data_IF_261570770018
#
_entry.id   IF_261570770018
#
_cell.length_a   1.000
_cell.length_b   1.000
_cell.length_c   1.000
_cell.angle_alpha   90.00
_cell.angle_beta   90.00
_cell.angle_gamma   90.00
#
_symmetry.space_group_name_H-M   'P 1'
#
loop_
_entity.id
_entity.type
_entity.pdbx_description
1 polymer ?
#
# COMPACT_ATOMS: atom_id res chain seq x y z
N UNK A 1 -18.94 20.46 30.48
CA UNK A 1 -18.00 18.95 30.40
C UNK A 1 -18.65 18.28 29.68
N UNK A 2 -17.92 17.29 28.92
CA UNK A 2 -18.87 16.42 28.26
C UNK A 2 -17.46 14.98 28.27
N UNK A 3 -18.67 14.02 28.40
CA UNK A 3 -17.68 12.86 28.58
C UNK A 3 -18.52 11.85 27.30
N UNK A 4 -17.59 11.16 26.52
CA UNK A 4 -17.97 9.91 25.17
C UNK A 4 -17.94 8.54 25.66
N UNK A 5 -18.76 8.18 26.24
CA UNK A 5 -18.64 6.08 26.85
C UNK A 5 -19.23 5.52 25.59
N UNK A 6 -18.85 5.98 24.18
CA UNK A 6 -19.99 4.75 23.09
C UNK A 6 -18.62 4.01 22.17
N UNK A 7 -18.54 2.49 22.28
CA UNK A 7 -18.16 1.38 21.66
C UNK A 7 -17.97 1.73 20.37
N UNK A 8 -19.48 2.47 19.67
CA UNK A 8 -19.61 2.63 17.94
C UNK A 8 -19.42 3.88 17.58
N UNK A 9 -18.56 4.32 18.59
CA UNK A 9 -18.14 6.08 18.44
C UNK A 9 -19.11 6.97 18.51
N UNK A 10 -19.14 8.64 18.41
CA UNK A 10 -20.33 9.47 18.21
C UNK A 10 -19.55 10.33 17.10
N UNK A 11 -20.55 10.28 16.11
CA UNK A 11 -20.41 12.05 15.58
C UNK A 11 -20.65 13.33 15.91
N UNK A 12 -20.10 14.01 15.82
CA UNK A 12 -20.69 15.85 16.19
C UNK A 12 -20.72 16.38 14.86
N UNK A 13 -22.16 16.19 14.26
CA UNK A 13 -22.38 17.01 12.68
C UNK A 13 -22.22 18.85 12.92
N UNK A 14 -21.77 19.31 14.38
CA UNK A 14 -21.47 21.05 14.57
C UNK A 14 -20.25 21.54 15.00
N UNK A 15 -19.59 22.49 15.28
CA UNK A 15 -18.73 22.97 16.21
C UNK A 15 -19.24 23.23 17.37
N UNK A 16 -18.24 22.44 18.54
CA UNK A 16 -18.69 22.24 19.71
C UNK A 16 -17.57 23.18 20.68
N UNK A 17 -17.74 23.58 21.71
CA UNK A 17 -17.27 24.32 22.81
C UNK A 17 -17.83 23.54 24.29
N UNK A 18 -16.11 22.62 24.84
CA UNK A 18 -16.67 22.22 25.91
C UNK A 18 -15.79 22.52 27.14
N UNK A 19 -16.11 22.97 28.51
CA UNK A 19 -14.35 23.13 29.27
C UNK A 19 -13.57 22.29 29.48
N UNK A 20 -14.17 20.86 29.69
CA UNK A 20 -13.88 19.71 29.50
C UNK A 20 -13.90 18.58 28.52
N UNK A 21 -13.40 17.63 27.79
CA UNK A 21 -13.69 16.75 27.42
C UNK A 21 -12.86 15.04 27.85
N UNK A 22 -13.68 14.48 28.31
CA UNK A 22 -13.60 12.72 28.66
C UNK A 22 -13.76 12.00 27.96
N UNK A 23 -12.96 11.50 27.31
CA UNK A 23 -12.75 10.28 26.21
C UNK A 23 -12.82 9.03 26.97
N UNK A 24 -13.69 8.25 27.38
CA UNK A 24 -13.81 6.95 28.24
C UNK A 24 -13.50 5.69 27.16
N UNK A 25 -14.48 5.70 25.93
CA UNK A 25 -14.73 4.40 24.85
C UNK A 25 -15.10 5.18 23.50
N UNK A 26 -14.99 4.74 22.75
CA UNK A 26 -14.95 4.73 21.06
C UNK A 26 -14.41 6.43 20.38
N UNK A 27 -14.63 6.37 19.46
CA UNK A 27 -14.14 7.42 18.44
C UNK A 27 -14.60 8.10 19.17
N UNK A 28 -14.57 9.90 18.85
CA UNK A 28 -15.40 11.26 18.50
C UNK A 28 -14.89 11.24 17.08
N UNK A 29 -15.78 11.54 15.78
CA UNK A 29 -15.45 12.07 14.57
C UNK A 29 -16.31 13.40 14.98
N UNK A 30 -15.73 14.29 14.29
CA UNK A 30 -15.98 16.01 14.14
C UNK A 30 -16.42 16.26 12.85
N UNK A 31 -16.02 15.41 11.60
CA UNK A 31 -16.20 15.72 10.20
C UNK A 31 -15.45 17.08 9.91
N UNK A 32 -16.41 17.92 9.54
CA UNK A 32 -15.85 19.00 8.90
C UNK A 32 -15.77 20.11 9.73
N UNK A 33 -16.45 20.07 11.13
CA UNK A 33 -16.28 21.08 12.13
C UNK A 33 -15.21 20.94 13.46
N UNK A 34 -14.80 22.04 14.13
CA UNK A 34 -14.41 21.94 15.04
C UNK A 34 -14.78 21.90 16.69
N UNK A 35 -13.90 21.11 17.42
CA UNK A 35 -13.98 20.87 18.41
C UNK A 35 -12.92 21.49 19.56
N UNK A 36 -13.48 22.66 20.32
CA UNK A 36 -12.69 23.43 21.36
C UNK A 36 -13.06 23.11 22.77
N UNK A 37 -11.67 22.47 23.29
CA UNK A 37 -11.80 22.23 24.84
C UNK A 37 -10.78 23.31 25.15
N UNK A 38 -11.85 24.14 26.60
CA UNK A 38 -11.10 25.16 26.88
C UNK A 38 -9.99 24.86 27.91
N UNK A 39 -10.32 23.71 28.56
CA UNK A 39 -9.65 23.47 29.60
C UNK A 39 -8.56 22.31 29.78
N UNK A 40 -9.79 21.20 29.33
CA UNK A 40 -9.00 19.53 29.25
C UNK A 40 -9.52 18.68 28.41
N UNK A 41 -8.76 17.89 27.77
CA UNK A 41 -8.94 16.91 26.96
C UNK A 41 -8.30 15.45 27.93
N UNK A 42 -9.25 14.55 28.58
CA UNK A 42 -8.59 13.35 29.10
C UNK A 42 -9.42 12.07 28.81
N UNK A 43 -8.59 11.00 29.22
CA UNK A 43 -9.14 9.81 29.14
C UNK A 43 -7.79 8.74 28.42
N UNK A 44 -8.39 7.38 28.60
CA UNK A 44 -7.32 6.27 27.98
C UNK A 44 -7.07 6.70 26.46
N UNK A 45 -6.42 7.01 25.62
CA UNK A 45 -5.98 7.15 24.34
C UNK A 45 -5.55 6.09 23.56
N UNK A 46 -5.93 5.53 22.50
CA UNK A 46 -5.58 4.37 21.29
C UNK A 46 -6.46 4.20 20.67
N UNK A 47 -6.31 3.02 19.30
CA UNK A 47 -6.58 3.01 18.16
C UNK A 47 -8.40 3.06 18.21
N UNK A 48 -8.41 2.75 19.26
CA UNK A 48 -10.32 2.53 19.42
C UNK A 48 -10.93 3.62 20.02
N UNK A 49 -10.02 4.79 20.66
CA UNK A 49 -10.33 5.89 21.54
C UNK A 49 -9.60 6.78 21.20
N UNK A 50 -9.67 7.48 20.06
CA UNK A 50 -9.53 9.02 19.62
C UNK A 50 -10.23 10.00 18.57
N UNK A 51 -10.21 11.25 18.42
CA UNK A 51 -10.75 12.32 18.35
C UNK A 51 -10.11 11.92 16.25
N UNK A 52 -11.51 12.08 15.49
CA UNK A 52 -11.34 11.91 14.08
C UNK A 52 -11.42 13.64 13.96
N UNK A 53 -10.66 14.51 13.56
CA UNK A 53 -11.20 15.79 13.23
C UNK A 53 -10.16 16.89 13.61
N UNK A 54 -10.38 18.47 13.74
CA UNK A 54 -9.96 18.88 14.24
C UNK A 54 -10.58 19.76 15.48
N UNK A 55 -9.09 19.51 16.27
CA UNK A 55 -9.11 19.57 17.87
C UNK A 55 -8.44 20.84 18.00
N UNK A 56 -8.60 22.10 18.70
CA UNK A 56 -8.67 23.28 19.27
C UNK A 56 -8.67 23.04 20.53
N UNK A 57 -7.39 23.66 21.18
CA UNK A 57 -7.23 24.00 22.85
C UNK A 57 -6.93 24.80 23.04
N UNK A 58 -7.29 25.78 24.32
CA UNK A 58 -6.62 26.93 24.77
C UNK A 58 -5.44 26.51 26.25
N UNK A 59 -4.19 27.18 25.98
CA UNK A 59 -3.29 27.13 27.10
C UNK A 59 -3.29 28.27 27.75
N UNK A 60 -2.77 28.80 29.21
CA UNK A 60 -2.37 29.77 30.13
C UNK A 60 -1.18 29.06 30.46
N UNK A 61 -0.29 28.09 30.17
CA UNK A 61 0.10 27.45 31.41
C UNK A 61 1.55 26.46 30.54
N UNK A 62 2.97 26.08 31.21
CA UNK A 62 4.04 25.51 30.06
C UNK A 62 3.47 23.90 30.72
N UNK A 63 2.36 23.81 30.44
CA UNK A 63 2.54 22.17 30.62
C UNK A 63 1.86 21.43 29.48
N UNK A 64 2.07 20.49 29.29
CA UNK A 64 2.21 19.49 27.71
C UNK A 64 0.28 19.15 27.58
N UNK A 65 0.09 19.86 26.53
CA UNK A 65 -1.26 19.51 26.48
C UNK A 65 -1.62 18.24 25.41
N UNK A 66 -2.24 17.48 25.72
CA UNK A 66 -2.50 15.82 24.50
C UNK A 66 -3.73 16.57 23.44
N UNK A 67 -2.99 16.29 22.46
CA UNK A 67 -4.46 16.38 21.02
C UNK A 67 -4.69 15.13 20.77
N UNK A 68 -5.60 14.15 20.70
CA UNK A 68 -5.55 12.46 20.50
C UNK A 68 -6.58 12.85 19.67
N UNK A 69 -5.40 12.73 18.31
CA UNK A 69 -5.83 12.93 17.00
C UNK A 69 -6.03 11.45 16.68
N UNK A 70 -6.39 11.31 15.35
CA UNK A 70 -5.57 10.42 14.79
C UNK A 70 -7.06 10.27 13.39
N UNK A 71 -7.11 8.63 13.05
CA UNK A 71 -7.71 8.93 11.17
C UNK A 71 -9.13 7.68 11.36
N UNK A 72 -8.69 7.21 12.47
CA UNK A 72 -10.23 6.06 12.56
C UNK A 72 -9.76 4.98 12.86
N UNK A 73 -8.37 4.48 12.04
CA UNK A 73 -7.93 3.37 12.84
C UNK A 73 -6.91 3.52 13.25
N UNK A 74 -5.95 4.37 13.20
CA UNK A 74 -4.65 4.64 13.58
C UNK A 74 -4.99 6.01 15.01
N UNK A 75 -4.16 5.92 16.21
CA UNK A 75 -4.02 6.98 16.68
C UNK A 75 -2.85 7.82 16.81
N UNK A 76 -3.05 8.65 16.49
CA UNK A 76 -1.53 9.57 15.95
C UNK A 76 -1.42 11.04 16.90
N UNK A 77 -1.42 10.58 17.91
CA UNK A 77 -1.32 11.85 19.14
C UNK A 77 -0.42 12.99 18.90
N UNK A 78 -0.74 14.21 19.22
CA UNK A 78 0.26 15.38 19.48
C UNK A 78 0.45 16.09 20.78
N UNK A 79 1.60 15.97 21.14
CA UNK A 79 1.44 16.88 22.61
C UNK A 79 2.14 18.34 22.10
N UNK A 80 1.72 19.08 22.80
CA UNK A 80 2.14 20.38 22.57
C UNK A 80 2.48 21.18 24.19
N UNK A 81 3.66 21.49 24.15
CA UNK A 81 4.32 22.17 25.09
C UNK A 81 4.39 24.02 25.27
N UNK A 82 3.97 24.57 25.88
CA UNK A 82 4.17 26.34 25.58
C UNK A 82 5.12 26.75 26.51
N UNK A 83 5.95 27.69 25.82
CA UNK A 83 7.56 28.13 26.36
C UNK A 83 6.61 29.29 27.73
N UNK A 84 5.89 29.77 27.41
CA UNK A 84 5.61 30.77 28.41
C UNK A 84 3.77 30.63 29.00
N UNK A 85 3.47 30.81 29.77
CA UNK A 85 2.29 30.75 30.30
C UNK A 85 1.19 32.16 29.94
N UNK A 86 1.63 32.74 28.94
CA UNK A 86 0.66 33.55 28.01
C UNK A 86 -0.44 32.54 27.29
N UNK A 87 -1.77 33.38 27.61
CA UNK A 87 -2.55 32.47 27.04
C UNK A 87 -2.46 32.44 25.16
N UNK A 88 -2.66 31.18 24.47
CA UNK A 88 -2.58 30.50 23.24
C UNK A 88 -3.35 29.79 22.92
N UNK A 89 -3.91 29.99 21.91
CA UNK A 89 -4.96 28.72 21.27
C UNK A 89 -4.00 28.10 20.35
N UNK A 90 -3.82 26.82 20.34
CA UNK A 90 -3.96 25.50 19.12
C UNK A 90 -4.42 25.14 18.70
N UNK A 91 -4.21 24.46 17.37
CA UNK A 91 -5.18 23.74 16.79
C UNK A 91 -4.29 21.92 16.14
N UNK A 92 -5.36 21.30 15.78
CA UNK A 92 -4.14 19.87 15.46
C UNK A 92 -5.28 19.06 15.02
N UNK A 93 -5.25 18.77 13.48
CA UNK A 93 -5.53 17.59 12.39
C UNK A 93 -4.62 16.69 11.96
N UNK A 94 -4.73 15.60 12.53
CA UNK A 94 -3.95 14.37 11.59
C UNK A 94 -4.87 14.02 9.88
N UNK A 95 -4.10 14.06 9.18
CA UNK A 95 -4.15 14.09 7.50
C UNK A 95 -3.90 12.55 7.47
N UNK A 96 -4.16 11.94 7.23
CA UNK A 96 -3.91 10.19 6.60
C UNK A 96 -3.83 10.64 4.76
N UNK A 97 -2.95 11.23 4.31
CA UNK A 97 -2.61 11.73 2.81
C UNK A 97 -1.26 13.00 3.11
N UNK A 98 -0.68 12.86 1.84
CA UNK A 98 0.75 13.26 1.35
C UNK A 98 0.14 14.48 1.51
N UNK A 99 1.05 15.64 2.24
CA UNK A 99 1.19 17.00 2.05
C UNK A 99 1.67 17.67 0.43
N UNK A 100 0.79 18.48 -0.48
CA UNK A 100 1.08 18.81 -1.48
C UNK A 100 2.21 19.52 -1.33
N UNK A 101 2.92 20.55 -0.28
CA UNK A 101 4.31 21.28 -0.67
C UNK A 101 5.52 19.28 -0.74
N UNK A 102 4.99 18.50 0.00
CA UNK A 102 6.04 16.79 -0.31
C UNK A 102 6.77 17.04 -1.54
N UNK A 103 7.74 17.78 -2.05
CA UNK A 103 8.79 17.55 -2.93
C UNK A 103 10.22 17.03 -3.23
N UNK A 104 9.37 15.94 -3.12
CA UNK A 104 10.93 14.71 -3.14
C UNK A 104 12.05 15.09 -3.30
N UNK A 105 12.14 15.74 -4.77
CA UNK A 105 13.25 16.33 -5.76
C UNK A 105 14.27 17.26 -4.95
N UNK A 106 13.78 17.94 -3.86
CA UNK A 106 14.75 19.00 -3.26
C UNK A 106 15.46 18.31 -2.31
N UNK A 107 15.65 17.02 -2.14
CA UNK A 107 16.63 16.19 -1.20
C UNK A 107 17.56 14.89 -1.73
N UNK A 108 17.70 15.06 -2.84
CA UNK A 108 18.69 13.86 -3.88
C UNK A 108 19.90 14.26 -3.06
N UNK A 109 20.57 13.45 -2.50
CA UNK A 109 21.78 12.45 -1.76
C UNK A 109 22.60 13.56 -1.28
N UNK A 110 21.96 13.90 -0.38
CA UNK A 110 22.88 14.54 1.05
C UNK A 110 22.14 15.84 1.18
N UNK A 111 22.11 16.24 2.54
CA UNK A 111 22.23 17.77 3.21
C UNK A 111 21.48 18.63 2.38
N UNK A 112 20.47 19.43 2.84
CA UNK A 112 20.57 20.44 2.75
C UNK A 112 21.55 21.55 3.59
N UNK A 113 22.08 21.67 2.96
CA UNK A 113 23.77 23.10 4.39
C UNK A 113 22.38 23.60 5.15
N UNK A 114 22.31 22.69 6.58
CA UNK A 114 22.03 23.15 7.92
C UNK A 114 20.93 22.30 8.53
N UNK A 115 20.08 21.51 7.68
CA UNK A 115 19.58 20.67 8.52
C UNK A 115 19.78 19.39 8.03
N UNK A 116 20.24 18.07 9.34
CA UNK A 116 20.19 16.86 9.43
C UNK A 116 19.05 16.56 8.94
N UNK A 117 18.20 16.81 7.79
CA UNK A 117 16.99 15.76 7.57
C UNK A 117 17.36 14.63 5.94
N UNK A 118 16.92 13.88 6.12
CA UNK A 118 17.31 12.91 5.27
C UNK A 118 16.30 12.61 4.37
N UNK A 119 15.18 11.96 5.37
CA UNK A 119 14.23 11.49 4.56
C UNK A 119 12.46 12.54 5.47
N UNK A 120 11.67 12.46 4.51
CA UNK A 120 10.28 12.65 4.81
C UNK A 120 9.17 11.60 5.18
N UNK A 121 8.37 11.45 5.71
CA UNK A 121 7.16 10.41 6.07
C UNK A 121 6.54 10.89 4.70
N UNK A 122 6.06 10.09 3.79
CA UNK A 122 5.18 10.61 2.87
C UNK A 122 3.78 9.49 3.50
N UNK A 123 2.74 10.07 3.00
CA UNK A 123 1.15 9.81 2.83
C UNK A 123 0.39 10.34 4.63
N UNK A 124 1.40 11.03 5.07
CA UNK A 124 0.34 11.53 6.51
C UNK A 124 1.54 12.69 6.78
N UNK A 125 0.14 14.01 7.54
CA UNK A 125 1.16 14.57 8.67
C UNK A 125 0.08 15.29 9.11
N UNK A 126 0.66 16.06 9.85
CA UNK A 126 -0.11 16.86 11.11
C UNK A 126 -0.34 18.29 10.71
N UNK A 127 -1.44 19.29 10.68
CA UNK A 127 -1.98 20.61 10.19
C UNK A 127 -1.63 20.81 12.14
N UNK A 128 -0.92 21.44 12.38
CA UNK A 128 -0.71 22.15 13.61
C UNK A 128 -0.53 23.76 13.46
N UNK A 129 -1.50 24.27 14.03
CA UNK A 129 -1.83 26.02 13.93
C UNK A 129 -1.66 27.10 15.00
N UNK A 130 -0.84 27.78 15.14
CA UNK A 130 -1.55 28.78 16.57
C UNK A 130 -2.30 29.99 16.09
N UNK A 131 -3.43 30.19 16.81
CA UNK A 131 -4.13 31.03 16.70
C UNK A 131 -3.74 32.16 17.67
N UNK A 132 -4.31 32.84 19.03
CA UNK A 132 -3.88 33.42 19.23
C UNK A 132 -2.72 33.62 20.25
N UNK A 133 -1.55 34.84 20.78
CA UNK A 133 -0.76 34.66 21.66
C UNK A 133 0.94 34.48 20.81
N UNK A 134 1.51 34.54 21.38
CA UNK A 134 2.97 35.20 20.30
C UNK A 134 3.76 33.80 21.01
N UNK A 135 3.20 32.71 22.09
CA UNK A 135 4.49 31.54 23.14
C UNK A 135 5.07 30.80 21.84
N UNK A 136 6.46 30.47 21.78
CA UNK A 136 6.52 29.21 21.28
C UNK A 136 6.27 28.12 21.54
N UNK A 137 6.43 27.00 21.21
CA UNK A 137 5.98 25.78 21.76
C UNK A 137 7.11 24.49 21.46
N UNK A 138 7.27 23.54 22.06
CA UNK A 138 7.28 22.47 21.39
C UNK A 138 6.53 21.19 21.25
N UNK A 139 6.90 21.07 20.25
CA UNK A 139 5.83 19.92 19.41
C UNK A 139 6.40 18.69 19.73
N UNK A 140 5.26 17.47 19.97
CA UNK A 140 5.98 16.27 20.21
C UNK A 140 4.93 15.56 19.48
N UNK A 141 5.55 14.59 18.63
CA UNK A 141 4.52 13.36 17.53
C UNK A 141 4.89 12.20 18.21
N UNK A 142 3.96 10.74 18.45
CA UNK A 142 3.95 9.84 18.38
C UNK A 142 4.16 9.27 17.33
N UNK A 143 4.45 7.94 17.72
CA UNK A 143 4.33 7.09 16.86
C UNK A 143 4.35 5.57 17.28
N UNK A 144 3.77 4.32 16.56
CA UNK A 144 3.71 3.21 16.81
C UNK A 144 3.46 2.13 15.82
N UNK A 145 3.36 0.65 15.77
CA UNK A 145 3.89 0.61 15.24
C UNK A 145 3.80 0.00 13.63
N UNK A 146 2.65 0.34 13.24
CA UNK A 146 2.40 0.70 12.13
C UNK A 146 2.96 1.77 11.05
N UNK A 147 4.11 2.54 11.72
CA UNK A 147 4.85 3.48 11.12
C UNK A 147 6.23 3.11 10.73
N UNK A 148 5.88 1.62 10.90
CA UNK A 148 7.54 0.95 10.19
C UNK A 148 8.58 1.69 10.72
N UNK A 149 9.32 2.61 11.74
CA UNK A 149 10.08 3.15 12.13
C UNK A 149 11.21 1.73 13.25
N UNK A 150 12.29 1.91 12.17
CA UNK A 150 13.27 1.15 12.39
C UNK A 150 14.24 1.47 13.11
N UNK A 151 14.57 2.74 13.43
CA UNK A 151 15.56 3.17 14.50
C UNK A 151 15.23 4.23 15.05
N UNK A 152 14.46 4.30 15.70
CA UNK A 152 13.57 5.45 17.21
C UNK A 152 14.53 6.33 17.17
N UNK A 153 16.14 6.51 17.34
CA UNK A 153 17.08 7.43 17.68
C UNK A 153 17.32 8.48 16.58
N UNK A 154 16.57 7.59 15.18
CA UNK A 154 17.09 8.43 13.86
C UNK A 154 15.42 9.00 13.55
N UNK A 155 14.48 9.09 14.21
CA UNK A 155 13.34 9.73 13.75
C UNK A 155 13.38 11.51 14.41
N UNK A 156 13.13 12.49 13.53
CA UNK A 156 13.20 13.44 14.17
C UNK A 156 11.58 14.72 13.73
N UNK A 157 11.47 14.95 14.18
CA UNK A 157 10.07 15.85 13.98
C UNK A 157 10.45 17.11 12.79
N UNK A 158 10.15 16.99 11.16
CA UNK A 158 10.25 17.26 10.77
C UNK A 158 8.69 18.53 10.37
N UNK A 159 9.29 19.92 10.03
CA UNK A 159 8.05 21.22 10.07
C UNK A 159 8.46 21.57 8.41
N UNK A 160 7.69 22.08 7.88
CA UNK A 160 7.43 22.55 6.00
C UNK A 160 7.02 24.11 6.82
N UNK A 161 8.88 24.86 6.41
CA UNK A 161 8.84 26.55 6.05
C UNK A 161 8.24 26.77 4.90
N UNK A 162 7.19 27.17 4.77
CA UNK A 162 6.93 27.67 3.32
C UNK A 162 7.45 29.11 3.74
N UNK A 163 8.60 30.16 3.46
CA UNK A 163 9.25 31.32 3.36
C UNK A 163 10.06 30.52 2.92
N UNK A 164 11.12 29.21 3.03
CA UNK A 164 11.84 28.99 2.43
C UNK A 164 11.32 27.25 1.21
N UNK A 165 9.91 27.08 1.44
CA UNK A 165 9.37 26.27 0.63
C UNK A 165 10.16 24.87 0.77
N UNK A 166 10.41 23.88 2.02
CA UNK A 166 11.34 23.36 2.22
C UNK A 166 11.23 22.91 3.69
N UNK A 167 11.33 21.34 3.62
CA UNK A 167 11.00 20.89 5.19
C UNK A 167 12.36 20.64 6.18
N UNK A 168 12.55 21.07 7.32
CA UNK A 168 13.37 21.11 8.04
C UNK A 168 13.54 20.33 9.10
N UNK A 169 14.29 19.94 9.76
CA UNK A 169 14.31 19.23 10.87
C UNK A 169 14.97 19.98 12.31
N UNK A 170 13.66 20.19 13.13
CA UNK A 170 13.55 21.25 14.30
C UNK A 170 13.55 20.69 15.61
N UNK A 171 14.65 19.41 15.53
CA UNK A 171 15.04 18.92 16.98
C UNK A 171 16.28 19.28 17.36
N UNK A 172 16.98 19.94 16.67
CA UNK A 172 18.28 20.34 17.16
C UNK A 172 19.24 20.05 18.15
N UNK A 173 19.08 18.75 17.45
CA UNK A 173 19.97 17.87 18.32
C UNK A 173 19.25 16.78 19.85
N UNK A 174 18.22 16.88 20.05
CA UNK A 174 17.38 16.04 20.58
C UNK A 174 17.03 14.80 20.14
N UNK A 175 16.80 13.70 20.79
CA UNK A 175 16.69 12.37 19.98
C UNK A 175 15.39 12.17 20.47
N UNK A 176 14.81 11.28 19.47
CA UNK A 176 13.25 11.10 19.69
C UNK A 176 13.35 9.88 20.71
N UNK A 177 12.71 9.35 21.31
CA UNK A 177 12.75 8.46 22.56
C UNK A 177 11.64 7.44 22.95
N UNK A 178 12.31 6.28 22.45
CA UNK A 178 11.17 5.04 21.91
C UNK A 178 11.62 3.54 21.40
N UNK A 179 11.10 2.82 20.82
CA UNK A 179 11.40 1.90 20.47
C UNK A 179 11.09 1.79 19.01
N UNK A 180 11.39 1.02 17.70
CA UNK A 180 10.91 0.42 16.58
C UNK A 180 9.20 0.85 16.58
N UNK A 181 8.58 0.24 17.62
CA UNK A 181 7.50 -0.36 18.19
C UNK A 181 6.30 0.72 18.92
N UNK A 182 7.34 1.46 19.16
CA UNK A 182 6.42 3.22 19.61
C UNK A 182 7.51 3.96 20.27
N UNK A 183 7.27 5.23 19.67
CA UNK A 183 8.20 6.01 20.94
C UNK A 183 7.53 7.91 20.40
N UNK A 184 7.96 8.67 20.64
CA UNK A 184 7.86 10.24 20.52
C UNK A 184 9.18 10.97 19.96
N UNK A 185 9.06 11.99 19.19
CA UNK A 185 10.03 12.56 18.63
C UNK A 185 9.25 14.21 19.33
N UNK A 186 10.11 14.74 19.70
CA UNK A 186 9.92 16.38 20.16
C UNK A 186 10.94 17.06 19.90
N UNK A 187 10.07 18.91 19.07
CA UNK A 187 10.70 19.42 18.87
C UNK A 187 11.49 20.53 19.24
N UNK A 188 12.32 20.71 19.16
CA UNK A 188 13.01 22.35 19.75
C UNK A 188 11.76 23.41 19.99
N UNK A 189 11.56 24.48 20.82
CA UNK A 189 10.82 25.38 20.70
C UNK A 189 10.64 26.09 19.20
N UNK A 190 9.56 26.23 18.85
CA UNK A 190 9.14 26.70 17.21
C UNK A 190 8.05 27.48 17.45
N UNK A 191 8.42 28.45 16.74
CA UNK A 191 6.98 29.92 16.53
C UNK A 191 6.63 29.71 15.56
N UNK A 192 7.21 28.91 14.47
CA UNK A 192 6.50 28.63 12.74
C UNK A 192 5.75 27.06 13.13
N UNK A 193 4.76 27.16 12.19
CA UNK A 193 3.55 25.93 12.74
C UNK A 193 3.25 26.03 11.58
N UNK A 194 2.32 24.40 11.07
CA UNK A 194 1.85 23.71 9.82
C UNK A 194 2.70 23.77 8.71
N UNK A 195 2.95 22.36 7.70
CA UNK A 195 2.80 21.25 8.59
C UNK A 195 3.71 20.82 9.28
N UNK A 196 3.65 20.01 9.65
CA UNK A 196 4.48 18.95 10.64
C UNK A 196 4.89 17.03 10.21
N UNK A 197 5.61 16.70 10.42
CA UNK A 197 5.74 15.34 10.05
C UNK A 197 6.80 14.39 10.63
N UNK A 198 6.97 12.79 10.35
CA UNK A 198 7.94 12.60 10.72
C UNK A 198 8.99 12.87 9.44
N UNK A 199 10.55 12.42 10.22
CA UNK A 199 11.65 12.62 9.25
C UNK A 199 12.52 11.46 9.54
N UNK A 200 13.30 10.85 8.54
CA UNK A 200 14.78 10.57 9.51
C UNK A 200 16.08 11.50 9.39
N UNK A 201 16.25 11.46 10.18
CA UNK A 201 17.94 12.41 10.53
C UNK A 201 19.30 11.88 10.37
N UNK A 202 19.68 10.53 10.01
CA UNK A 202 20.54 9.54 9.58
C UNK A 202 20.45 9.11 8.53
N UNK A 203 19.46 8.54 8.42
CA UNK A 203 18.97 7.44 6.91
C UNK A 203 19.26 6.25 7.87
N UNK A 204 18.57 5.88 9.16
CA UNK A 204 18.51 4.61 9.65
C UNK A 204 17.05 4.11 9.54
N UNK A 205 15.79 5.39 9.14
CA UNK A 205 14.70 4.98 9.14
C UNK A 205 14.50 5.14 7.73
N UNK A 206 14.29 4.02 6.59
CA UNK A 206 13.31 3.96 5.48
C UNK A 206 11.86 4.02 5.97
N UNK A 207 11.51 5.32 5.39
CA UNK A 207 10.28 5.53 5.75
C UNK A 207 9.54 5.08 4.64
N UNK A 208 8.20 4.46 4.57
CA UNK A 208 7.26 3.82 3.62
C UNK A 208 7.82 4.12 2.40
N UNK A 209 7.85 3.47 1.01
CA UNK A 209 7.86 3.80 -0.32
C UNK A 209 6.51 4.15 -0.66
N UNK A 210 5.89 4.90 -0.85
CA UNK A 210 4.38 5.56 -1.25
C UNK A 210 4.16 4.53 -2.99
N UNK A 211 4.03 2.92 -2.76
CA UNK A 211 3.13 2.61 -3.75
C UNK A 211 1.89 3.48 -4.40
N UNK A 212 2.06 4.16 -5.80
CA UNK A 212 1.26 4.93 -6.28
C UNK A 212 0.14 4.36 -6.75
N UNK A 213 0.82 3.14 -7.33
CA UNK A 213 -0.38 2.25 -8.17
C UNK A 213 -0.03 0.65 -8.27
N UNK A 214 -0.81 -0.57 -8.26
CA UNK A 214 -0.19 -1.47 -8.42
C UNK A 214 -1.34 -2.48 -9.40
N UNK A 215 -1.30 -2.47 -10.73
CA UNK A 215 -1.77 -3.12 -12.31
C UNK A 215 -1.48 -4.09 -11.94
N UNK A 216 -2.50 -5.08 -12.85
CA UNK A 216 -2.26 -6.57 -13.74
C UNK A 216 -3.22 -6.48 -14.76
N UNK A 217 -3.02 -7.01 -15.56
CA UNK A 217 -4.21 -6.95 -17.22
C UNK A 217 -3.23 -7.96 -18.22
N UNK A 218 -4.49 -9.18 -18.26
CA UNK A 218 -4.31 -9.77 -19.74
C UNK A 218 -3.08 -9.20 -20.81
N UNK A 219 -2.19 -10.51 -21.30
CA UNK A 219 -1.84 -9.59 -21.97
C UNK A 219 -1.13 -11.03 -23.55
N UNK A 220 -2.02 -11.40 -24.17
CA UNK A 220 -1.96 -12.54 -25.09
C UNK A 220 -1.72 -13.73 -24.42
N UNK A 221 -2.49 -13.98 -23.46
CA UNK A 221 -2.23 -15.48 -22.58
C UNK A 221 -1.21 -15.09 -21.69
N UNK A 222 -1.04 -14.02 -21.55
CA UNK A 222 0.27 -13.83 -20.38
C UNK A 222 -0.33 -12.30 -19.50
N UNK A 223 -0.05 -12.33 -18.14
CA UNK A 223 -0.67 -11.33 -17.22
C UNK A 223 0.79 -10.40 -17.22
N UNK A 224 0.47 -9.02 -17.84
CA UNK A 224 1.27 -7.84 -17.53
C UNK A 224 1.50 -6.99 -16.09
N UNK A 225 2.13 -7.28 -15.27
CA UNK A 225 1.97 -6.33 -14.21
C UNK A 225 2.55 -4.98 -14.11
N UNK A 226 1.98 -4.12 -13.65
CA UNK A 226 2.77 -2.78 -13.97
C UNK A 226 2.52 -2.30 -12.12
N UNK A 227 3.62 -1.67 -12.01
CA UNK A 227 3.22 -0.51 -10.60
C UNK A 227 4.42 0.77 -10.25
N UNK A 228 3.80 1.77 -10.05
CA UNK A 228 4.55 3.28 -9.95
C UNK A 228 4.38 3.41 -8.29
N UNK A 229 5.79 4.04 -8.09
CA UNK A 229 6.16 4.54 -6.45
C UNK A 229 6.78 5.82 -7.07
N UNK A 230 6.08 6.42 -6.22
CA UNK A 230 6.69 8.10 -5.39
C UNK A 230 8.03 8.77 -5.47
N UNK A 231 8.45 7.51 -4.66
CA UNK A 231 10.01 7.68 -4.26
C UNK A 231 10.31 6.25 -3.74
N UNK A 232 11.81 6.23 -3.97
CA UNK A 232 12.53 4.93 -3.05
C UNK A 232 13.63 5.21 -2.27
N UNK A 233 13.40 4.31 -1.03
CA UNK A 233 14.52 4.58 -0.14
C UNK A 233 14.96 3.39 0.08
N UNK A 234 16.46 2.86 0.20
CA UNK A 234 17.01 1.79 0.83
C UNK A 234 16.17 0.62 -0.39
N UNK A 235 15.82 1.29 -1.37
CA UNK A 235 15.07 -0.56 -1.83
C UNK A 235 16.18 -1.42 -3.02
N UNK A 236 16.07 -2.44 -2.80
CA UNK A 236 17.15 -3.30 -3.59
C UNK A 236 16.06 -3.91 -4.63
N UNK A 237 15.03 -4.38 -4.64
CA UNK A 237 14.28 -5.12 -5.31
C UNK A 237 12.60 -5.37 -5.14
N UNK A 238 12.13 -5.11 -5.94
CA UNK A 238 10.74 -5.68 -6.19
C UNK A 238 10.63 -7.03 -5.62
N UNK A 239 9.53 -7.81 -5.39
CA UNK A 239 9.45 -9.31 -5.82
C UNK A 239 8.02 -9.16 -5.97
N UNK A 240 7.47 -10.02 -6.89
CA UNK A 240 6.19 -10.16 -7.48
C UNK A 240 5.78 -11.60 -7.00
N UNK A 241 4.53 -11.82 -6.44
CA UNK A 241 3.92 -13.23 -5.97
C UNK A 241 2.48 -13.61 -6.74
N UNK A 242 2.67 -14.83 -7.50
CA UNK A 242 1.13 -15.19 -7.67
C UNK A 242 0.31 -15.97 -6.42
N UNK A 243 -0.81 -16.07 -6.73
CA UNK A 243 -1.85 -17.36 -5.79
C UNK A 243 -3.14 -17.35 -6.51
N UNK A 244 -4.00 -18.73 -6.14
CA UNK A 244 -4.68 -19.04 -6.37
C UNK A 244 -6.05 -18.44 -5.41
N UNK A 245 -6.04 -18.73 -4.19
CA UNK A 245 -6.60 -18.61 -3.09
C UNK A 245 -6.02 -17.48 -2.21
N UNK A 246 -5.09 -16.28 -2.51
CA UNK A 246 -4.70 -15.71 -1.26
C UNK A 246 -3.73 -16.10 -0.51
N UNK A 247 -3.58 -17.21 0.07
CA UNK A 247 -2.92 -18.35 1.11
C UNK A 247 -1.66 -18.64 0.73
N UNK A 248 -1.59 -19.64 -0.53
CA UNK A 248 -0.18 -19.61 -0.65
C UNK A 248 0.77 -18.92 -1.66
N UNK A 249 1.51 -18.57 -2.05
CA UNK A 249 2.07 -17.64 -3.17
C UNK A 249 2.92 -18.12 -3.20
N UNK A 250 3.47 -18.22 -4.95
CA UNK A 250 4.38 -18.72 -5.73
C UNK A 250 4.89 -17.59 -6.31
N UNK A 251 6.37 -17.71 -6.33
CA UNK A 251 7.46 -16.34 -6.84
C UNK A 251 7.05 -16.22 -8.59
N UNK A 252 6.53 -15.54 -9.43
CA UNK A 252 6.84 -14.68 -10.45
C UNK A 252 7.92 -14.38 -10.76
N UNK A 253 8.14 -13.28 -10.12
CA UNK A 253 10.03 -12.39 -10.63
C UNK A 253 10.37 -11.61 -9.86
N UNK A 254 11.59 -10.76 -9.73
CA UNK A 254 11.84 -10.02 -9.22
C UNK A 254 12.59 -8.96 -10.30
N UNK A 255 12.18 -7.36 -9.60
CA UNK A 255 12.69 -6.35 -10.75
C UNK A 255 13.64 -5.40 -9.64
N UNK A 256 14.84 -5.53 -9.79
CA UNK A 256 15.86 -4.61 -9.24
C UNK A 256 15.08 -3.43 -8.89
N UNK A 257 15.41 -2.51 -7.74
CA UNK A 257 15.05 -1.51 -7.22
C UNK A 257 15.77 -0.11 -7.50
N UNK A 258 15.94 1.01 -7.63
CA UNK A 258 16.71 2.40 -8.18
C UNK A 258 16.99 3.14 -6.56
N UNK A 259 17.00 1.90 -5.56
CA UNK A 259 17.65 2.02 -4.65
C UNK A 259 17.30 3.76 -3.45
N UNK A 260 17.94 4.70 -3.86
CA UNK A 260 17.86 6.06 -3.24
C UNK A 260 16.92 6.49 -4.42
N UNK A 261 15.69 7.05 -4.89
CA UNK A 261 15.33 8.25 -5.73
C UNK A 261 14.09 8.55 -4.99
N UNK A 262 14.10 9.93 -5.43
CA UNK A 262 12.93 11.17 -5.16
C UNK A 262 12.17 11.22 -6.28
N UNK A 263 12.20 10.18 -7.58
CA UNK A 263 11.57 10.51 -8.69
C UNK A 263 10.72 9.53 -8.47
N UNK A 264 9.63 9.55 -9.40
CA UNK A 264 8.48 8.32 -9.93
C UNK A 264 9.13 7.99 -10.64
N UNK A 265 9.27 6.43 -10.32
CA UNK A 265 9.10 5.48 -11.49
C UNK A 265 8.24 4.18 -11.47
N UNK A 266 8.11 3.82 -13.02
CA UNK A 266 7.40 3.20 -13.38
C UNK A 266 8.00 1.56 -13.33
N UNK A 267 7.38 0.46 -13.07
CA UNK A 267 7.79 -0.91 -13.20
C UNK A 267 7.27 -1.90 -14.04
N UNK A 268 7.43 -2.66 -14.63
CA UNK A 268 6.59 -4.07 -14.88
C UNK A 268 7.49 -4.99 -14.53
N UNK A 269 6.77 -6.36 -14.77
CA UNK A 269 6.93 -7.86 -14.89
C UNK A 269 6.06 -8.24 -15.48
N UNK A 270 6.42 -9.46 -16.54
CA UNK A 270 5.54 -10.02 -17.20
C UNK A 270 5.29 -11.77 -16.59
N UNK A 271 4.49 -12.27 -15.95
CA UNK A 271 3.88 -13.47 -15.92
C UNK A 271 3.73 -13.93 -17.04
N UNK A 272 4.62 -14.82 -17.24
CA UNK A 272 4.79 -15.64 -18.75
C UNK A 272 3.78 -17.24 -18.46
N UNK A 273 3.58 -17.61 -17.15
CA UNK A 273 2.45 -18.88 -16.83
C UNK A 273 1.45 -18.45 -15.91
N UNK A 274 0.27 -17.31 -16.16
CA UNK A 274 -0.45 -17.31 -15.39
C UNK A 274 -1.49 -18.37 -15.03
N UNK A 275 -2.52 -18.36 -14.04
CA UNK A 275 -3.28 -19.38 -14.23
C UNK A 275 -4.46 -19.32 -14.32
N UNK A 276 -5.27 -19.81 -14.95
CA UNK A 276 -6.47 -19.53 -15.93
C UNK A 276 -7.37 -19.58 -14.86
N UNK A 277 -8.33 -18.18 -15.08
CA UNK A 277 -9.41 -17.87 -14.46
C UNK A 277 -8.70 -16.95 -13.41
N UNK A 278 -9.17 -16.55 -12.30
CA UNK A 278 -8.90 -15.82 -11.30
C UNK A 278 -7.43 -15.91 -10.33
N UNK A 279 -6.19 -14.95 -10.91
CA UNK A 279 -5.20 -15.23 -10.27
C UNK A 279 -4.88 -13.89 -9.30
N UNK A 280 -4.31 -13.89 -8.02
CA UNK A 280 -3.97 -12.87 -7.25
C UNK A 280 -2.89 -12.60 -7.47
N UNK A 281 -2.47 -11.31 -7.20
CA UNK A 281 -1.06 -11.09 -7.45
C UNK A 281 -0.35 -10.23 -6.23
N UNK A 282 0.73 -10.16 -5.85
CA UNK A 282 0.84 -9.55 -4.60
C UNK A 282 2.73 -9.01 -4.65
N UNK A 283 2.58 -7.54 -4.24
CA UNK A 283 3.88 -6.85 -4.74
C UNK A 283 4.66 -6.55 -3.33
N UNK A 284 6.11 -6.93 -3.09
CA UNK A 284 6.99 -7.05 -2.13
C UNK A 284 8.14 -6.38 -2.47
N UNK A 285 8.37 -5.21 -1.60
CA UNK A 285 9.40 -4.36 -1.19
C UNK A 285 10.18 -5.04 -0.79
N UNK A 286 11.90 -5.48 -1.01
CA UNK A 286 12.84 -5.64 0.14
C UNK A 286 14.14 -4.86 -0.23
N UNK A 287 14.62 -4.20 0.75
CA UNK A 287 15.16 -3.00 0.52
C UNK A 287 16.97 -4.05 1.16
N UNK A 288 17.94 -2.93 1.16
CA UNK A 288 19.26 -3.48 1.35
C UNK A 288 19.58 -4.14 2.40
N UNK A 289 18.77 -3.74 3.43
CA UNK A 289 19.44 -4.35 4.62
C UNK A 289 18.30 -5.36 5.16
N UNK A 290 17.30 -5.63 4.32
CA UNK A 290 16.98 -6.90 4.39
C UNK A 290 15.50 -7.09 4.81
N UNK A 291 14.83 -5.52 5.25
CA UNK A 291 13.22 -4.86 5.81
C UNK A 291 12.43 -5.33 4.49
N UNK A 292 11.19 -5.90 4.52
CA UNK A 292 10.38 -6.15 3.38
C UNK A 292 8.96 -5.50 3.51
N UNK A 293 8.40 -4.41 3.23
CA UNK A 293 7.21 -3.87 2.82
C UNK A 293 6.03 -4.65 2.13
N UNK A 294 4.89 -5.61 2.20
CA UNK A 294 4.66 -6.44 1.43
C UNK A 294 3.14 -5.45 0.86
N UNK A 295 2.85 -5.44 -0.03
CA UNK A 295 1.16 -4.02 -0.21
C UNK A 295 0.15 -5.60 -0.44
N UNK A 296 -0.89 -4.53 -0.49
CA UNK A 296 -2.10 -4.91 -0.94
C UNK A 296 -1.99 -5.93 -2.11
N UNK A 297 -3.12 -7.13 -2.06
CA UNK A 297 -2.72 -7.98 -3.32
C UNK A 297 -3.96 -7.51 -4.44
N UNK A 298 -3.74 -7.33 -5.69
CA UNK A 298 -4.21 -7.55 -6.65
C UNK A 298 -5.09 -8.88 -7.08
N UNK A 299 -6.17 -8.54 -8.07
CA UNK A 299 -6.84 -9.35 -8.75
C UNK A 299 -6.57 -9.32 -10.19
N UNK A 300 -6.49 -10.27 -11.39
CA UNK A 300 -6.51 -10.63 -12.43
C UNK A 300 -7.43 -11.37 -12.91
N UNK A 301 -8.48 -11.45 -13.92
CA UNK A 301 -9.19 -13.03 -14.81
C UNK A 301 -8.83 -12.95 -15.35
N UNK A 302 -7.64 -14.35 -16.20
CA UNK A 302 -7.70 -14.84 -17.11
C UNK A 302 -8.61 -15.14 -18.13
N UNK A 303 -9.36 -14.71 -18.88
CA UNK A 303 -10.03 -15.60 -19.42
C UNK A 303 -9.93 -16.19 -20.98
N UNK A 304 -9.95 -17.62 -21.56
CA UNK A 304 -10.01 -18.07 -22.51
C UNK A 304 -11.39 -17.86 -23.06
N UNK A 305 -11.31 -16.79 -24.70
CA UNK A 305 -12.33 -17.01 -25.51
C UNK A 305 -11.84 -17.87 -26.71
N UNK A 306 -10.81 -18.47 -26.46
CA UNK A 306 -10.97 -20.06 -27.51
C UNK A 306 -12.03 -20.77 -27.35
N UNK A 307 -12.56 -20.87 -28.64
CA UNK A 307 -13.75 -22.16 -28.67
C UNK A 307 -12.92 -22.90 -29.24
N UNK A 308 -13.34 -24.43 -28.65
CA UNK A 308 -12.90 -25.85 -29.41
C UNK A 308 -13.63 -26.42 -30.28
N UNK A 309 -13.46 -26.72 -31.34
CA UNK A 309 -14.84 -27.49 -32.25
C UNK A 309 -13.91 -28.80 -32.74
N UNK A 310 -14.74 -29.81 -33.14
CA UNK A 310 -13.89 -31.31 -33.52
C UNK A 310 -15.06 -31.42 -34.52
N UNK A 311 -14.58 -31.56 -35.66
CA UNK A 311 -15.64 -32.39 -36.66
C UNK A 311 -14.21 -32.96 -38.21
N UNK A 312 -15.09 -33.81 -38.66
CA UNK A 312 -16.57 -34.43 -38.37
C UNK A 312 -16.59 -34.85 -36.65
N UNK A 313 -17.81 -35.59 -36.59
CA UNK A 313 -18.10 -36.66 -35.27
C UNK A 313 -19.66 -36.81 -35.19
N UNK A 314 -19.69 -38.65 -35.35
CA UNK A 314 -18.92 -39.30 -35.83
C UNK A 314 -17.51 -39.06 -36.67
N UNK A 315 -16.32 -39.74 -36.67
CA UNK A 315 -15.50 -39.89 -37.32
C UNK A 315 -14.69 -41.30 -38.18
N UNK A 316 -14.41 -41.32 -39.21
CA UNK A 316 -14.26 -42.53 -39.99
C UNK A 316 -12.56 -42.31 -39.63
N UNK A 317 -12.09 -41.39 -40.68
CA UNK A 317 -10.21 -41.31 -40.88
C UNK A 317 -9.52 -40.03 -40.02
N UNK A 318 -10.10 -38.92 -40.51
CA UNK A 318 -9.06 -37.89 -40.52
C UNK A 318 -10.37 -37.05 -39.64
N UNK A 319 -9.86 -36.53 -38.00
CA UNK A 319 -10.27 -35.94 -37.16
C UNK A 319 -10.05 -34.28 -37.17
N UNK A 320 -10.77 -32.95 -37.39
CA UNK A 320 -9.94 -31.59 -37.52
C UNK A 320 -10.61 -31.35 -35.83
N UNK A 321 -9.27 -30.81 -35.74
CA UNK A 321 -9.89 -29.88 -34.07
C UNK A 321 -9.37 -28.36 -34.88
N UNK A 322 -10.76 -27.35 -34.88
CA UNK A 322 -10.49 -26.14 -35.46
C UNK A 322 -10.84 -25.38 -34.01
N UNK A 323 -10.32 -24.22 -33.94
CA UNK A 323 -9.85 -22.72 -33.17
C UNK A 323 -10.72 -21.81 -33.96
N UNK A 324 -11.86 -20.95 -32.97
CA UNK A 324 -11.92 -19.61 -33.23
C UNK A 324 -10.95 -18.88 -33.85
N UNK A 325 -9.81 -18.75 -32.72
CA UNK A 325 -8.82 -17.75 -32.69
C UNK A 325 -7.31 -18.74 -33.36
N UNK A 326 -6.14 -18.15 -33.34
CA UNK A 326 -5.01 -18.94 -34.06
C UNK A 326 -4.44 -18.73 -32.19
N UNK A 327 -3.87 -19.98 -32.00
CA UNK A 327 -3.17 -20.62 -30.70
C UNK A 327 -1.46 -20.14 -31.15
N UNK A 328 -1.04 -19.86 -30.46
CA UNK A 328 0.72 -19.49 -30.29
C UNK A 328 1.15 -20.71 -29.53
N UNK A 329 2.48 -20.72 -30.26
CA UNK A 329 3.80 -21.52 -28.97
C UNK A 329 3.80 -23.06 -29.17
N UNK A 330 3.87 -23.15 -27.91
CA UNK A 330 3.65 -25.19 -27.48
C UNK A 330 1.93 -25.53 -27.24
N UNK A 331 1.89 -26.43 -28.04
CA UNK A 331 0.21 -26.99 -27.76
C UNK A 331 0.54 -28.70 -27.26
N UNK A 332 -0.10 -29.34 -26.21
CA UNK A 332 0.25 -30.65 -26.15
C UNK A 332 -1.47 -30.91 -26.65
N UNK A 333 -1.21 -31.93 -27.66
CA UNK A 333 -2.47 -32.94 -27.85
C UNK A 333 -2.08 -34.04 -27.30
N UNK A 334 -3.46 -34.62 -27.09
CA UNK A 334 -3.57 -35.96 -26.75
C UNK A 334 -4.79 -36.73 -26.61
N UNK A 335 -4.94 -38.33 -27.07
CA UNK A 335 -6.10 -39.07 -27.32
C UNK A 335 -6.37 -39.91 -26.75
N UNK A 336 -7.13 -39.97 -25.46
CA UNK A 336 -7.22 -41.26 -24.46
C UNK A 336 -8.37 -42.14 -25.02
N UNK A 337 -8.20 -43.08 -24.59
CA UNK A 337 -9.77 -43.87 -24.66
C UNK A 337 -10.71 -44.29 -23.78
N UNK A 338 -11.70 -44.76 -23.67
CA UNK A 338 -12.44 -45.29 -22.56
C UNK A 338 -11.67 -45.72 -20.95
N UNK A 339 -11.08 -46.35 -20.94
CA UNK A 339 -10.30 -46.91 -19.49
C UNK A 339 -9.30 -46.10 -19.48
N UNK A 340 -9.02 -45.06 -20.29
CA UNK A 340 -7.98 -43.46 -19.64
C UNK A 340 -6.70 -43.85 -20.22
N UNK A 341 -6.63 -44.89 -21.24
CA UNK A 341 -5.09 -45.04 -21.97
C UNK A 341 -5.33 -43.95 -23.14
N UNK A 342 -3.64 -43.14 -22.88
CA UNK A 342 -3.52 -42.32 -24.05
C UNK A 342 -2.98 -43.60 -24.94
N UNK A 343 -3.55 -43.11 -26.37
CA UNK A 343 -3.16 -43.68 -27.63
C UNK A 343 -2.28 -42.94 -28.46
N UNK A 344 -2.92 -41.28 -28.46
CA UNK A 344 -2.01 -40.39 -28.93
C UNK A 344 -1.33 -39.25 -28.56
N UNK A 345 -0.27 -38.71 -28.40
CA UNK A 345 0.31 -37.84 -28.10
C UNK A 345 0.58 -37.17 -28.71
N UNK A 346 1.23 -35.74 -29.01
CA UNK A 346 1.98 -34.79 -29.95
C UNK A 346 2.20 -33.47 -28.99
N UNK A 347 3.22 -33.14 -29.37
CA UNK A 347 3.96 -31.72 -29.40
C UNK A 347 3.19 -30.68 -30.43
N UNK A 348 2.94 -29.69 -31.12
CA UNK A 348 2.77 -28.82 -31.53
C UNK A 348 3.56 -27.74 -31.21
N UNK A 349 4.41 -26.80 -32.54
CA UNK A 349 5.25 -25.38 -32.10
C UNK A 349 4.60 -24.82 -33.07
N UNK A 350 4.38 -23.59 -32.59
CA UNK A 350 4.04 -22.28 -33.69
C UNK A 350 2.81 -22.33 -33.83
N UNK A 351 1.98 -21.65 -34.85
CA UNK A 351 0.79 -21.12 -35.15
C UNK A 351 0.04 -22.10 -35.66
N UNK A 352 -1.01 -21.90 -35.28
CA UNK A 352 -2.22 -22.74 -35.68
C UNK A 352 -3.67 -22.58 -35.41
N UNK A 353 -4.63 -22.70 -36.17
CA UNK A 353 -5.91 -22.44 -35.51
C UNK A 353 -7.07 -23.91 -36.18
N UNK A 354 -6.15 -24.80 -36.56
CA UNK A 354 -7.02 -26.31 -37.05
C UNK A 354 -5.35 -26.98 -37.16
N UNK A 355 -6.18 -28.20 -36.17
CA UNK A 355 -5.36 -29.41 -36.59
C UNK A 355 -5.97 -30.90 -37.08
N UNK A 356 -5.07 -31.27 -38.07
CA UNK A 356 -5.84 -32.41 -38.57
C UNK A 356 -5.24 -33.82 -37.90
N UNK A 357 -5.35 -34.30 -37.85
CA UNK A 357 -5.37 -35.45 -36.68
C UNK A 357 -5.96 -37.44 -37.44
N UNK A 358 -4.98 -38.05 -37.19
CA UNK A 358 -5.54 -39.42 -38.79
C UNK A 358 -6.00 -40.14 -37.36
N UNK A 359 -7.08 -40.86 -37.33
CA UNK A 359 -7.69 -41.59 -36.59
C UNK A 359 -8.40 -43.03 -37.38
N UNK A 360 -8.00 -43.18 -38.75
CA UNK A 360 -7.81 -44.30 -39.25
C UNK A 360 -7.98 -46.00 -37.96
N UNK A 361 -6.80 -45.87 -37.75
CA UNK A 361 -6.04 -46.88 -37.13
C UNK A 361 -7.00 -46.96 -35.41
N UNK A 362 -7.85 -46.27 -35.45
CA UNK A 362 -8.21 -46.36 -33.74
C UNK A 362 -9.62 -47.30 -34.47
N UNK A 363 -9.83 -48.50 -32.59
CA UNK A 363 -10.85 -49.23 -32.88
C UNK A 363 -12.23 -48.05 -32.44
N UNK A 364 -13.72 -48.80 -33.42
CA UNK A 364 -14.84 -48.23 -32.92
C UNK A 364 -15.02 -47.85 -31.72
N UNK A 365 -15.19 -46.86 -31.50
CA UNK A 365 -16.15 -46.07 -29.87
C UNK A 365 -15.70 -44.92 -29.48
N UNK A 366 -15.64 -44.66 -27.99
CA UNK A 366 -15.51 -43.07 -27.80
C UNK A 366 -13.99 -42.36 -27.51
N UNK A 367 -13.78 -41.59 -27.82
CA UNK A 367 -12.59 -41.23 -27.02
C UNK A 367 -12.36 -39.55 -26.65
N UNK A 368 -11.58 -39.33 -26.16
CA UNK A 368 -11.32 -37.88 -25.30
C UNK A 368 -10.16 -37.09 -26.33
N UNK A 369 -9.70 -36.08 -26.80
CA UNK A 369 -9.69 -35.09 -27.26
C UNK A 369 -8.73 -34.49 -26.35
N UNK A 370 -7.68 -33.83 -25.72
CA UNK A 370 -7.00 -33.21 -24.66
C UNK A 370 -6.08 -32.09 -25.40
N UNK A 371 -6.48 -31.22 -25.25
CA UNK A 371 -5.68 -30.14 -25.49
C UNK A 371 -4.83 -28.81 -24.41
N UNK A 372 -3.39 -29.11 -24.32
CA UNK A 372 -3.25 -28.00 -23.27
C UNK A 372 -2.12 -27.26 -23.95
N UNK A 373 -2.46 -25.78 -24.19
CA UNK A 373 -1.52 -24.98 -24.46
C UNK A 373 -2.26 -23.52 -23.08
N UNK A 374 -0.77 -22.63 -23.35
CA UNK A 374 -1.35 -21.68 -22.24
C UNK A 374 -2.28 -21.16 -22.46
N UNK A 375 -2.81 -20.55 -23.82
CA UNK A 375 -4.43 -19.87 -23.72
C UNK A 375 -5.60 -20.40 -23.68
N UNK A 376 -5.12 -22.23 -23.30
CA UNK A 376 -6.14 -22.73 -23.57
C UNK A 376 -6.08 -24.27 -23.07
N UNK A 377 -7.14 -24.92 -21.76
CA UNK A 377 -6.90 -25.85 -21.58
C UNK A 377 -8.04 -26.70 -21.73
N UNK A 378 -8.41 -27.69 -22.80
CA UNK A 378 -9.84 -28.33 -22.48
C UNK A 378 -9.40 -29.92 -23.46
N UNK A 379 -10.78 -30.58 -23.07
CA UNK A 379 -11.27 -32.25 -23.35
C UNK A 379 -12.51 -32.28 -24.02
N UNK A 380 -12.38 -32.75 -25.63
CA UNK A 380 -13.39 -32.42 -26.38
C UNK A 380 -13.66 -34.19 -26.57
N UNK A 381 -15.07 -34.69 -26.87
CA UNK A 381 -15.30 -36.09 -27.16
C UNK A 381 -15.56 -36.60 -28.32
N UNK A 382 -15.41 -37.41 -29.26
CA UNK A 382 -15.64 -37.90 -30.30
C UNK A 382 -15.62 -39.17 -30.81
N UNK A 383 -16.69 -39.64 -31.35
CA UNK A 383 -16.53 -41.07 -31.78
C UNK A 383 -16.11 -41.67 -32.85
N UNK A 384 -15.26 -42.86 -32.76
CA UNK A 384 -14.68 -43.26 -34.21
C UNK A 384 -15.69 -44.16 -34.57
N UNK A 385 -15.85 -44.58 -35.80
CA UNK A 385 -16.40 -45.22 -36.35
C UNK A 385 -16.20 -46.22 -37.29
#
# INVERSE_FOLDING_TARGET
DLTINNSSGVTINGSITVDALTLTNGLLTMNTNDLLATEMISGTFNNNNHIIGLVKRKSNSTTSMTFPVGDGTNYRPVYITPQTSNTSDYSVIYNNSSHSSVNFSQYPNGTPTGSNLHSIANGYYWDIAKGTGSTPAKIAIGWDATMNVTVANDIVVAHYNSTTSQWENIMNGNIASGTASSGTATSDYTSDFSPFGFGSGGGGNALPVELLSFSGRENNGDVLLNWQVASQINNDMFQIHKSRDAREWELVGAVKGNGNTNAEFSYYLVDEDPYMGRSYYQLTQIDYNGVSEVFKPITVELMSTIELTISPNPVEDILYLKMNETIHGTTKISIVNTIGKTIYEKTFIGDFNTLRLNVEKYRKGYYLLNIDNKAKKGTLKFIKE
#
